data_IF_558408667833
#
_entry.id   IF_558408667833
#
_cell.length_a   1.000
_cell.length_b   1.000
_cell.length_c   1.000
_cell.angle_alpha   90.00
_cell.angle_beta   90.00
_cell.angle_gamma   90.00
#
_symmetry.space_group_name_H-M   'P 1'
#
loop_
_entity.id
_entity.type
_entity.pdbx_description
1 polymer ?
#
# COMPACT_ATOMS: atom_id res chain seq x y z
N UNK A 1 -29.17 -22.75 -30.57
CA UNK A 1 -28.54 -21.90 -31.57
C UNK A 1 -28.22 -22.86 -33.09
N UNK A 2 -28.82 -21.96 -34.01
CA UNK A 2 -28.86 -22.33 -35.37
C UNK A 2 -27.65 -22.84 -36.17
N UNK A 3 -27.75 -24.06 -36.90
CA UNK A 3 -26.25 -24.81 -37.76
C UNK A 3 -25.92 -23.82 -38.77
N UNK A 4 -26.22 -22.46 -39.10
CA UNK A 4 -25.43 -21.61 -39.33
C UNK A 4 -24.26 -20.97 -38.74
N UNK A 5 -24.36 -21.22 -37.59
CA UNK A 5 -23.17 -20.91 -36.55
C UNK A 5 -22.46 -21.89 -36.27
N UNK A 6 -22.83 -23.03 -36.40
CA UNK A 6 -21.78 -23.88 -36.59
C UNK A 6 -21.03 -23.98 -37.56
N UNK A 7 -21.38 -24.07 -38.82
CA UNK A 7 -20.92 -23.96 -40.40
C UNK A 7 -19.49 -22.84 -40.55
N UNK A 8 -19.76 -21.58 -39.88
CA UNK A 8 -19.47 -20.28 -39.81
C UNK A 8 -17.71 -20.56 -38.69
N UNK A 9 -18.45 -21.40 -37.52
CA UNK A 9 -16.80 -21.05 -36.62
C UNK A 9 -15.95 -22.97 -37.67
N UNK A 10 -16.47 -23.55 -38.52
CA UNK A 10 -15.72 -24.52 -38.93
C UNK A 10 -15.11 -24.02 -40.38
N UNK A 11 -15.44 -22.97 -40.92
CA UNK A 11 -15.17 -22.31 -41.80
C UNK A 11 -13.81 -21.33 -41.69
N UNK A 12 -13.74 -21.39 -39.77
CA UNK A 12 -12.56 -20.00 -39.65
C UNK A 12 -11.54 -21.30 -38.88
N UNK A 13 -11.75 -22.51 -38.57
CA UNK A 13 -11.08 -23.19 -38.10
C UNK A 13 -10.18 -23.57 -39.33
N UNK A 14 -10.35 -24.04 -40.28
CA UNK A 14 -9.97 -24.41 -41.69
C UNK A 14 -8.75 -23.16 -41.89
N UNK A 15 -9.55 -22.32 -42.35
CA UNK A 15 -8.32 -21.14 -42.72
C UNK A 15 -7.08 -20.76 -41.73
N UNK A 16 -7.44 -21.37 -40.34
CA UNK A 16 -6.27 -21.28 -39.67
C UNK A 16 -5.26 -22.15 -39.71
N UNK A 17 -5.85 -23.56 -40.26
CA UNK A 17 -4.82 -24.46 -40.37
C UNK A 17 -3.99 -23.93 -41.73
N UNK A 18 -4.88 -23.49 -42.50
CA UNK A 18 -4.11 -23.74 -43.93
C UNK A 18 -3.25 -22.48 -43.90
N UNK A 19 -3.45 -21.24 -42.62
CA UNK A 19 -2.24 -20.56 -42.61
C UNK A 19 -1.05 -20.83 -41.57
N UNK A 20 -0.75 -22.26 -40.89
CA UNK A 20 0.31 -22.59 -39.82
C UNK A 20 0.80 -23.87 -40.85
N UNK A 21 0.15 -24.57 -42.00
CA UNK A 21 1.21 -24.87 -42.80
C UNK A 21 1.89 -24.40 -43.79
N UNK A 22 1.71 -23.23 -44.04
CA UNK A 22 2.65 -21.99 -45.19
C UNK A 22 3.89 -21.49 -44.31
N UNK A 23 4.10 -21.77 -43.16
CA UNK A 23 5.33 -20.93 -42.56
C UNK A 23 6.21 -21.97 -41.49
N UNK A 24 5.99 -23.17 -42.01
CA UNK A 24 7.26 -24.12 -41.18
C UNK A 24 7.81 -25.08 -42.18
N UNK A 25 9.19 -24.57 -43.08
CA UNK A 25 9.82 -25.58 -43.59
C UNK A 25 11.23 -25.49 -43.54
N UNK A 26 12.16 -25.28 -43.17
CA UNK A 26 13.67 -25.52 -43.55
C UNK A 26 14.61 -25.92 -42.08
N UNK A 27 15.29 -27.12 -42.19
CA UNK A 27 16.01 -27.58 -40.97
C UNK A 27 17.81 -26.92 -41.15
N UNK A 28 18.26 -27.51 -40.13
CA UNK A 28 19.85 -27.20 -40.22
C UNK A 28 20.08 -27.88 -41.16
N UNK A 29 22.24 -27.70 -41.12
CA UNK A 29 23.14 -28.51 -40.57
C UNK A 29 24.45 -28.09 -39.62
N UNK A 30 24.85 -29.33 -39.26
CA UNK A 30 25.83 -29.61 -38.45
C UNK A 30 27.05 -29.47 -38.85
N UNK A 31 28.56 -29.63 -38.46
CA UNK A 31 29.88 -29.51 -38.51
C UNK A 31 30.06 -28.30 -39.29
N UNK A 32 31.52 -27.83 -39.08
CA UNK A 32 33.10 -28.25 -38.37
C UNK A 32 33.41 -27.31 -37.89
N UNK A 33 34.51 -28.18 -36.61
CA UNK A 33 35.62 -26.89 -36.37
C UNK A 33 36.48 -26.97 -37.14
N UNK A 34 37.20 -25.66 -36.91
CA UNK A 34 38.54 -25.13 -37.74
C UNK A 34 38.93 -24.14 -36.58
N UNK A 35 40.48 -24.39 -36.27
CA UNK A 35 40.91 -23.68 -35.47
C UNK A 35 41.89 -23.10 -36.66
N UNK A 36 42.46 -21.66 -36.34
CA UNK A 36 43.37 -21.28 -37.38
C UNK A 36 44.29 -20.17 -36.57
N UNK A 37 45.64 -20.74 -35.86
CA UNK A 37 46.34 -19.59 -35.14
C UNK A 37 46.73 -18.57 -35.72
N UNK A 38 46.89 -17.44 -35.22
CA UNK A 38 47.85 -15.98 -35.80
C UNK A 38 48.46 -15.53 -34.56
N UNK A 39 49.55 -16.11 -34.78
CA UNK A 39 50.86 -15.80 -33.89
C UNK A 39 51.32 -14.30 -34.45
N UNK A 40 51.40 -13.50 -33.81
CA UNK A 40 52.22 -12.28 -34.07
C UNK A 40 52.47 -11.45 -32.72
N UNK A 41 53.79 -11.46 -32.87
CA UNK A 41 55.33 -10.99 -32.08
C UNK A 41 54.92 -9.97 -30.67
N UNK A 42 56.35 -10.23 -29.85
CA UNK A 42 56.25 -9.72 -28.43
C UNK A 42 57.59 -9.05 -29.05
N UNK A 43 57.16 -7.38 -28.72
CA UNK A 43 58.71 -6.50 -28.27
C UNK A 43 58.04 -6.00 -26.87
N UNK A 44 59.18 -5.85 -26.25
CA UNK A 44 59.33 -5.48 -24.91
C UNK A 44 59.50 -3.98 -24.77
N UNK A 45 58.92 -3.22 -23.72
CA UNK A 45 59.39 -2.34 -22.96
C UNK A 45 59.24 -2.02 -21.72
N UNK A 46 59.59 -1.63 -20.36
CA UNK A 46 59.19 -0.56 -19.74
C UNK A 46 58.42 -0.74 -18.64
N UNK A 47 58.63 -1.39 -17.10
CA UNK A 47 57.16 -1.46 -16.47
C UNK A 47 56.62 0.26 -15.93
N UNK A 48 55.68 -0.13 -15.81
CA UNK A 48 55.16 1.41 -14.71
C UNK A 48 53.80 0.09 -13.68
N UNK A 49 54.08 0.56 -12.46
CA UNK A 49 52.88 -0.61 -12.24
C UNK A 49 51.69 0.56 -11.93
N UNK A 50 50.91 0.43 -12.48
CA UNK A 50 50.07 1.47 -12.46
C UNK A 50 48.89 0.56 -11.71
N UNK A 51 48.71 0.56 -10.64
CA UNK A 51 47.25 0.37 -9.25
C UNK A 51 46.53 0.27 -10.42
N UNK A 52 45.53 -0.44 -10.98
CA UNK A 52 44.01 -0.51 -11.09
C UNK A 52 43.35 -1.16 -10.38
N UNK A 53 42.87 -0.83 -9.64
CA UNK A 53 41.97 -1.20 -8.15
C UNK A 53 40.46 -0.90 -9.90
N UNK A 54 40.55 -1.56 -9.98
CA UNK A 54 39.03 -2.33 -10.82
C UNK A 54 37.83 -1.41 -10.01
N UNK A 55 37.33 -0.75 -10.62
CA UNK A 55 36.12 -0.27 -9.65
C UNK A 55 35.67 -1.55 -9.12
N UNK A 56 35.41 -1.72 -8.31
CA UNK A 56 34.30 -2.79 -7.27
C UNK A 56 32.98 -2.71 -7.81
N UNK A 57 32.47 -3.19 -8.63
CA UNK A 57 30.75 -3.15 -9.16
C UNK A 57 30.34 -3.05 -7.91
N UNK A 58 29.57 -1.60 -7.30
CA UNK A 58 28.49 -1.41 -6.36
C UNK A 58 27.53 -2.19 -7.39
N UNK A 59 26.86 -3.55 -7.23
CA UNK A 59 25.91 -4.02 -7.73
C UNK A 59 24.80 -3.11 -7.27
N UNK A 60 24.13 -3.12 -8.29
CA UNK A 60 23.09 -1.67 -8.19
C UNK A 60 22.12 -2.14 -7.51
N UNK A 61 21.75 -1.29 -6.38
CA UNK A 61 20.47 -1.49 -5.56
C UNK A 61 19.13 -2.19 -6.40
N UNK A 62 18.69 -2.90 -5.49
CA UNK A 62 17.55 -3.80 -6.20
C UNK A 62 16.18 -2.55 -5.84
N UNK A 63 16.37 -1.60 -5.05
CA UNK A 63 15.46 -0.81 -4.88
C UNK A 63 15.84 0.86 -4.80
N UNK A 64 16.79 0.36 -6.17
CA UNK A 64 16.99 2.15 -6.77
C UNK A 64 15.57 2.65 -7.56
N UNK A 65 14.39 2.49 -7.58
CA UNK A 65 13.81 2.70 -8.60
C UNK A 65 12.79 3.52 -7.51
N UNK A 66 12.96 2.85 -5.80
CA UNK A 66 12.07 3.81 -4.99
C UNK A 66 12.85 4.94 -4.17
N UNK A 67 14.33 5.33 -4.51
CA UNK A 67 14.96 6.11 -4.17
C UNK A 67 14.95 6.99 -4.92
N UNK A 68 13.58 7.61 -5.77
CA UNK A 68 13.17 8.79 -6.03
C UNK A 68 13.12 10.34 -5.36
N UNK A 69 14.26 11.07 -5.51
CA UNK A 69 14.31 12.14 -4.84
C UNK A 69 13.03 12.96 -5.73
N UNK A 70 12.25 13.70 -5.13
CA UNK A 70 11.38 14.69 -5.31
C UNK A 70 10.95 15.23 -6.34
N UNK A 71 10.79 15.11 -7.34
CA UNK A 71 11.22 15.94 -9.05
C UNK A 71 10.52 17.35 -8.87
N UNK A 72 9.85 17.94 -7.80
CA UNK A 72 8.84 19.30 -7.43
C UNK A 72 9.58 19.79 -5.95
N UNK A 73 10.81 20.79 -6.54
CA UNK A 73 10.95 21.81 -5.20
C UNK A 73 9.89 22.94 -5.72
N UNK A 74 8.41 22.40 -4.65
CA UNK A 74 7.51 23.42 -4.56
C UNK A 74 8.18 24.57 -3.82
N UNK A 75 7.74 25.86 -4.58
CA UNK A 75 8.20 26.99 -3.79
C UNK A 75 7.75 27.66 -2.69
N UNK A 76 8.32 27.58 -1.51
CA UNK A 76 7.65 27.51 -0.34
C UNK A 76 6.52 28.83 0.02
N UNK A 77 6.48 29.69 -1.08
CA UNK A 77 5.49 30.58 -1.16
C UNK A 77 4.15 30.45 -1.67
N UNK A 78 3.59 29.24 -2.18
CA UNK A 78 2.76 28.87 -3.14
C UNK A 78 2.08 27.75 -2.11
N UNK A 79 2.58 27.10 -1.04
CA UNK A 79 2.17 26.30 -0.25
C UNK A 79 1.43 26.91 1.05
N UNK A 80 0.27 26.37 1.46
CA UNK A 80 -0.52 26.52 2.66
C UNK A 80 0.12 26.26 3.85
N UNK A 81 0.06 27.14 4.84
CA UNK A 81 1.12 27.01 6.57
C UNK A 81 0.84 25.69 6.96
N UNK A 82 -0.81 25.40 6.68
CA UNK A 82 -0.96 24.31 7.44
C UNK A 82 -0.63 22.67 6.96
N UNK A 83 -0.46 23.04 5.34
CA UNK A 83 0.24 22.04 4.18
C UNK A 83 1.77 21.39 4.92
N UNK A 84 2.23 22.92 4.52
CA UNK A 84 3.48 22.48 5.61
C UNK A 84 3.61 22.46 6.59
N UNK A 85 2.92 22.52 7.78
CA UNK A 85 2.84 21.80 9.07
C UNK A 85 2.37 20.41 9.00
N UNK A 86 1.57 19.88 8.21
CA UNK A 86 1.38 18.46 8.14
C UNK A 86 2.74 17.81 7.22
N UNK A 87 3.08 18.14 6.06
CA UNK A 87 4.46 18.25 5.78
C UNK A 87 5.28 17.60 6.73
N UNK A 88 5.66 18.39 7.37
CA UNK A 88 6.39 18.47 8.57
C UNK A 88 6.52 16.98 9.71
N UNK A 89 4.75 16.88 9.73
CA UNK A 89 4.36 15.96 10.39
C UNK A 89 4.22 14.48 9.75
N UNK A 90 4.15 14.71 8.54
CA UNK A 90 4.18 13.22 7.58
C UNK A 90 5.58 12.76 7.29
N UNK A 91 6.72 13.71 7.14
CA UNK A 91 8.10 13.13 7.31
C UNK A 91 8.92 12.91 8.23
N UNK A 92 8.23 13.10 9.21
CA UNK A 92 9.00 13.09 10.76
C UNK A 92 8.53 11.42 11.58
N UNK A 93 7.29 10.98 10.82
CA UNK A 93 6.56 9.61 11.04
C UNK A 93 5.94 10.20 12.51
N UNK A 94 5.18 11.44 12.44
CA UNK A 94 4.45 11.68 13.80
C UNK A 94 2.79 11.21 13.28
N UNK A 95 2.51 11.34 12.08
CA UNK A 95 1.52 10.95 11.57
C UNK A 95 1.60 9.57 10.58
N UNK A 96 1.17 8.45 10.62
CA UNK A 96 1.63 7.17 10.00
C UNK A 96 0.91 6.50 9.65
N UNK A 97 -0.25 6.02 10.35
CA UNK A 97 -1.44 5.18 9.96
C UNK A 97 -1.94 5.45 8.68
N UNK A 98 -2.54 4.79 7.80
CA UNK A 98 -3.40 4.91 6.66
C UNK A 98 -4.71 5.89 6.54
N UNK A 99 -5.37 6.05 8.02
CA UNK A 99 -6.41 6.38 8.12
C UNK A 99 -6.19 7.96 9.07
N UNK A 100 -5.07 8.14 9.52
CA UNK A 100 -4.23 9.00 10.22
C UNK A 100 -3.77 10.37 8.89
N UNK A 101 -3.13 9.46 8.26
CA UNK A 101 -2.97 10.22 6.59
C UNK A 101 -4.06 11.03 5.73
N UNK A 102 -4.86 10.17 5.60
CA UNK A 102 -6.22 10.40 4.88
C UNK A 102 -7.09 11.43 6.01
N UNK A 103 -7.00 11.63 6.81
CA UNK A 103 -8.10 12.40 7.77
C UNK A 103 -7.26 13.69 7.81
N UNK A 104 -6.06 13.58 8.22
CA UNK A 104 -4.92 14.80 8.05
C UNK A 104 -4.98 15.14 6.55
N UNK A 105 -4.56 14.89 5.57
CA UNK A 105 -4.67 15.55 4.60
C UNK A 105 -5.93 15.91 3.92
N UNK A 106 -7.30 15.12 4.53
CA UNK A 106 -8.53 15.84 3.83
C UNK A 106 -8.90 17.26 4.90
N UNK A 107 -8.75 17.04 6.17
CA UNK A 107 -8.69 18.35 7.14
C UNK A 107 -7.60 19.69 6.27
N UNK A 108 -6.74 19.26 5.79
CA UNK A 108 -5.35 20.34 5.42
C UNK A 108 -5.86 20.91 4.19
N UNK A 109 -6.72 20.10 2.97
CA UNK A 109 -7.39 20.31 1.90
C UNK A 109 -8.58 21.23 2.34
N UNK A 110 -9.10 20.63 3.33
CA UNK A 110 -10.44 21.16 3.64
C UNK A 110 -10.17 23.35 4.25
N UNK A 111 -9.02 23.19 4.75
CA UNK A 111 -8.61 24.55 5.29
C UNK A 111 -8.13 25.39 3.97
N UNK A 112 -7.60 24.36 3.25
CA UNK A 112 -6.91 25.55 1.53
C UNK A 112 -7.52 26.00 1.00
N UNK A 113 -8.88 25.14 0.79
CA UNK A 113 -10.57 25.75 0.17
C UNK A 113 -11.06 26.19 1.16
N UNK A 114 -10.97 26.33 2.12
CA UNK A 114 -11.84 27.57 2.96
C UNK A 114 -11.52 28.64 3.16
N UNK A 115 -10.17 29.23 2.70
CA UNK A 115 -9.16 29.81 2.73
C UNK A 115 -8.82 30.57 1.45
N UNK A 116 -9.59 29.60 0.35
CA UNK A 116 -9.25 30.31 -0.89
C UNK A 116 -10.23 31.08 -1.37
N UNK A 117 -9.90 32.30 -2.29
CA UNK A 117 -10.50 33.22 -2.90
C UNK A 117 -10.73 33.15 -4.52
N UNK A 118 -11.17 32.78 -5.47
CA UNK A 118 -11.21 33.27 -6.47
C UNK A 118 -10.59 34.63 -7.11
N UNK A 119 -9.49 34.17 -7.98
CA UNK A 119 -9.23 35.38 -8.77
C UNK A 119 -9.69 36.09 -9.84
N UNK A 120 -10.10 37.25 -10.35
CA UNK A 120 -11.01 37.98 -10.85
C UNK A 120 -10.44 37.34 -12.22
N UNK A 121 -11.91 37.40 -12.94
CA UNK A 121 -12.27 36.80 -14.73
C UNK A 121 -11.52 34.70 -14.79
N UNK A 122 -11.62 34.04 -13.74
CA UNK A 122 -12.10 32.91 -13.75
C UNK A 122 -12.84 32.51 -12.53
N UNK A 123 -13.20 30.83 -13.03
CA UNK A 123 -14.34 30.40 -11.79
C UNK A 123 -13.57 29.29 -10.52
N UNK A 124 -14.14 29.35 -9.57
CA UNK A 124 -13.55 29.05 -8.77
C UNK A 124 -13.43 27.12 -8.77
N UNK A 125 -14.02 26.60 -9.48
CA UNK A 125 -14.03 25.08 -10.42
C UNK A 125 -12.62 24.92 -11.13
N UNK A 126 -12.58 25.89 -12.00
CA UNK A 126 -11.24 26.27 -13.12
C UNK A 126 -9.81 26.84 -11.97
N UNK A 127 -9.75 26.98 -11.34
CA UNK A 127 -8.97 27.52 -11.15
C UNK A 127 -8.26 26.49 -10.00
N UNK A 128 -9.38 26.32 -8.76
CA UNK A 128 -9.00 25.58 -7.79
C UNK A 128 -8.01 24.73 -7.56
N UNK A 129 -8.34 23.28 -8.95
CA UNK A 129 -7.32 22.58 -9.22
C UNK A 129 -5.79 22.90 -9.26
N UNK A 130 -5.07 24.15 -9.75
CA UNK A 130 -4.14 25.03 -10.04
C UNK A 130 -3.33 25.13 -8.49
N UNK A 131 -4.44 25.21 -7.79
CA UNK A 131 -4.38 25.42 -6.22
C UNK A 131 -3.66 24.23 -5.07
N UNK A 132 -4.78 23.53 -5.29
CA UNK A 132 -4.47 21.94 -4.90
C UNK A 132 -3.30 21.21 -5.39
N UNK A 133 -3.13 21.44 -6.14
CA UNK A 133 -1.72 20.40 -7.19
C UNK A 133 -0.62 20.73 -7.03
N UNK A 134 0.14 21.76 -6.18
CA UNK A 134 1.05 22.77 -5.81
C UNK A 134 1.03 22.05 -4.30
N UNK A 135 -0.16 21.96 -3.28
CA UNK A 135 -0.27 21.35 -2.07
C UNK A 135 0.09 20.40 -1.91
N UNK A 136 -0.73 19.15 -3.04
CA UNK A 136 -0.52 17.56 -3.10
C UNK A 136 1.13 16.92 -3.54
N UNK A 137 1.70 18.55 -4.38
CA UNK A 137 3.05 17.51 -4.75
C UNK A 137 3.93 18.34 -3.77
N UNK A 138 3.50 19.12 -2.95
CA UNK A 138 4.57 19.48 -1.22
C UNK A 138 4.86 18.03 -0.19
N UNK A 139 3.44 17.95 -0.21
CA UNK A 139 3.30 16.67 0.44
C UNK A 139 3.82 15.81 0.39
N UNK A 140 3.87 15.16 -0.94
CA UNK A 140 4.36 13.82 -1.94
C UNK A 140 6.23 14.11 -1.73
N UNK A 141 6.44 15.27 -1.58
CA UNK A 141 7.68 15.65 -1.05
C UNK A 141 8.39 15.15 0.24
N UNK A 142 7.28 15.52 1.12
CA UNK A 142 7.78 15.18 2.25
C UNK A 142 7.51 13.81 2.35
N UNK A 143 6.60 13.22 2.31
CA UNK A 143 6.83 11.60 2.08
C UNK A 143 6.00 10.89 0.81
N UNK A 144 5.62 10.04 0.40
CA UNK A 144 5.70 9.56 -1.10
C UNK A 144 3.63 9.43 0.11
N UNK A 145 3.40 9.53 -0.87
CA UNK A 145 1.55 9.59 -1.18
C UNK A 145 1.33 7.96 -0.57
N UNK A 146 0.16 7.76 0.76
CA UNK A 146 -0.43 6.18 0.46
C UNK A 146 -1.38 6.26 -0.64
N UNK A 147 -1.33 4.92 -0.56
CA UNK A 147 -2.27 4.45 -1.91
C UNK A 147 -3.90 4.93 -1.43
N UNK A 148 -4.37 4.94 -0.24
CA UNK A 148 -5.47 5.75 0.72
C UNK A 148 -5.79 7.12 0.15
N UNK A 149 -4.49 7.50 0.44
CA UNK A 149 -4.32 9.34 -0.04
C UNK A 149 -4.58 9.38 -1.59
N UNK A 150 -4.35 8.79 -2.63
CA UNK A 150 -4.30 8.67 -3.49
C UNK A 150 -6.09 8.27 -4.02
N UNK A 151 -6.75 7.66 -3.51
CA UNK A 151 -8.16 7.68 -3.93
C UNK A 151 -8.81 8.82 -3.35
N UNK A 152 -8.70 8.94 -2.05
CA UNK A 152 -9.18 10.30 -1.63
C UNK A 152 -9.05 11.57 -2.29
N UNK A 153 -7.73 11.98 -2.80
CA UNK A 153 -7.62 12.90 -3.76
C UNK A 153 -8.23 12.90 -5.05
N UNK A 154 -8.05 11.67 -5.85
CA UNK A 154 -8.92 11.15 -6.69
C UNK A 154 -10.31 11.33 -6.64
N UNK A 155 -11.24 11.14 -5.40
CA UNK A 155 -12.39 11.87 -5.14
C UNK A 155 -12.46 12.93 -5.01
N UNK A 156 -11.74 14.10 -4.40
CA UNK A 156 -11.72 15.37 -4.07
C UNK A 156 -11.48 16.16 -5.79
N UNK A 157 -10.44 15.85 -6.60
CA UNK A 157 -10.33 16.27 -7.59
C UNK A 157 -11.86 16.27 -8.28
N UNK A 158 -12.91 14.91 -8.39
CA UNK A 158 -13.74 14.72 -9.12
C UNK A 158 -14.56 15.89 -8.88
N UNK A 159 -14.94 15.83 -7.17
CA UNK A 159 -15.94 16.61 -6.68
C UNK A 159 -15.81 17.95 -7.13
N UNK A 160 -14.55 18.88 -7.40
CA UNK A 160 -14.50 20.07 -7.80
C UNK A 160 -14.63 20.02 -9.26
N UNK A 161 -14.63 19.04 -9.81
CA UNK A 161 -14.43 19.26 -11.65
C UNK A 161 -16.45 19.04 -12.02
N UNK A 162 -17.32 18.90 -10.78
CA UNK A 162 -18.40 18.45 -10.90
C UNK A 162 -19.47 19.81 -10.30
N UNK A 163 -18.30 20.69 -9.97
CA UNK A 163 -19.29 22.47 -9.15
C UNK A 163 -19.48 22.63 -10.22
N UNK A 164 -21.24 23.11 -10.10
CA UNK A 164 -22.11 23.58 -10.78
C UNK A 164 -21.34 25.19 -11.13
N UNK A 165 -21.05 25.25 -12.47
CA UNK A 165 -20.22 26.85 -13.03
C UNK A 165 -21.35 28.16 -12.33
N UNK A 166 -22.41 28.16 -12.46
CA UNK A 166 -23.45 29.06 -12.21
C UNK A 166 -23.62 29.10 -10.06
N UNK A 167 -22.40 28.22 -9.72
CA UNK A 167 -23.01 28.58 -8.06
C UNK A 167 -22.13 29.78 -7.55
N UNK A 168 -22.63 30.71 -6.32
CA UNK A 168 -21.56 31.01 -5.91
C UNK A 168 -20.00 30.48 -5.32
N UNK A 169 -18.99 31.49 -5.63
CA UNK A 169 -17.91 30.90 -5.22
C UNK A 169 -17.65 30.33 -3.69
N UNK A 170 -18.74 31.26 -2.82
CA UNK A 170 -18.69 30.67 -1.03
C UNK A 170 -19.62 29.62 -0.86
N UNK A 171 -20.72 29.74 -1.63
CA UNK A 171 -21.42 28.22 -1.54
C UNK A 171 -20.50 27.27 -2.17
N UNK A 172 -19.94 27.07 -3.22
CA UNK A 172 -19.41 26.23 -3.72
C UNK A 172 -17.99 25.97 -2.94
N UNK A 173 -17.38 26.74 -2.10
CA UNK A 173 -16.42 26.67 -0.66
C UNK A 173 -17.17 25.69 -0.27
N UNK A 174 -17.92 26.20 0.85
CA UNK A 174 -18.98 25.56 1.73
C UNK A 174 -19.31 24.23 1.35
N UNK A 175 -19.95 23.79 0.10
CA UNK A 175 -20.58 22.67 -0.23
C UNK A 175 -19.26 21.55 -0.39
N UNK A 176 -17.67 22.08 -0.67
CA UNK A 176 -16.88 20.94 -0.95
C UNK A 176 -16.57 20.90 0.60
N UNK A 177 -16.13 22.10 1.44
CA UNK A 177 -16.25 21.87 2.83
C UNK A 177 -17.29 20.84 3.60
N UNK A 178 -17.83 20.68 3.35
CA UNK A 178 -18.93 19.80 3.78
C UNK A 178 -19.03 18.72 3.26
N UNK A 179 -18.71 18.52 1.84
CA UNK A 179 -18.49 16.94 1.22
C UNK A 179 -17.23 16.64 1.89
N UNK A 180 -16.23 16.64 2.03
CA UNK A 180 -14.91 16.36 2.74
C UNK A 180 -15.82 16.03 4.14
N UNK A 181 -16.20 16.27 4.81
CA UNK A 181 -16.84 15.99 6.49
C UNK A 181 -17.19 15.20 6.23
N UNK A 182 -18.72 14.88 5.59
CA UNK A 182 -19.01 13.79 5.25
C UNK A 182 -18.48 12.73 4.38
N UNK A 183 -17.43 12.83 3.55
CA UNK A 183 -16.36 11.81 3.49
C UNK A 183 -15.67 11.26 4.46
N UNK A 184 -15.10 11.73 4.92
CA UNK A 184 -14.28 11.58 6.18
C UNK A 184 -15.53 11.06 7.35
N UNK A 185 -16.66 11.30 7.67
CA UNK A 185 -17.57 10.44 8.80
C UNK A 185 -17.70 9.53 8.15
N UNK A 186 -18.29 9.28 6.37
CA UNK A 186 -19.30 7.97 6.24
C UNK A 186 -18.00 7.00 5.91
N UNK A 187 -17.07 6.97 5.01
CA UNK A 187 -16.07 6.35 4.56
C UNK A 187 -15.36 5.81 5.36
N UNK A 188 -14.68 6.77 6.44
CA UNK A 188 -13.59 6.30 7.22
C UNK A 188 -14.22 5.83 9.17
N UNK A 189 -14.87 6.69 9.90
CA UNK A 189 -15.74 6.69 11.04
C UNK A 189 -16.68 5.72 10.65
N UNK A 190 -17.79 5.84 10.13
CA UNK A 190 -19.09 5.10 10.39
C UNK A 190 -18.69 3.55 10.02
N UNK A 191 -17.83 3.48 8.69
CA UNK A 191 -17.05 2.43 8.08
C UNK A 191 -16.36 1.94 9.59
N UNK A 192 -15.66 2.06 9.94
CA UNK A 192 -14.78 1.80 11.45
C UNK A 192 -15.97 0.88 12.20
N UNK A 193 -16.92 1.74 12.20
CA UNK A 193 -18.13 1.00 13.09
C UNK A 193 -18.71 -0.38 12.77
N UNK A 194 -18.75 -0.15 11.29
CA UNK A 194 -19.53 -1.22 10.89
C UNK A 194 -18.50 -2.09 10.35
N UNK A 195 -17.23 -2.10 10.68
CA UNK A 195 -16.41 -3.14 10.32
C UNK A 195 -15.92 -3.83 11.51
N UNK A 196 -16.35 -2.91 12.46
CA UNK A 196 -16.21 -3.79 14.35
C UNK A 196 -17.24 -4.35 14.39
N UNK A 197 -18.38 -4.45 14.12
CA UNK A 197 -19.45 -5.12 14.47
C UNK A 197 -19.75 -5.99 13.34
N UNK A 198 -19.14 -6.42 12.44
CA UNK A 198 -18.72 -7.39 11.50
C UNK A 198 -17.71 -8.29 11.51
N UNK A 199 -16.98 -7.56 12.80
CA UNK A 199 -15.91 -8.56 13.16
C UNK A 199 -16.46 -9.39 14.50
N UNK A 200 -16.83 -8.52 15.35
CA UNK A 200 -17.45 -9.16 16.72
C UNK A 200 -18.42 -10.33 16.56
N UNK A 201 -19.20 -9.93 15.20
CA UNK A 201 -20.20 -11.08 15.07
C UNK A 201 -19.58 -12.46 14.79
N UNK A 202 -18.09 -12.89 14.38
CA UNK A 202 -16.98 -13.58 14.17
C UNK A 202 -16.49 -14.19 15.71
N UNK A 203 -16.31 -13.38 16.64
CA UNK A 203 -16.24 -13.68 17.90
C UNK A 203 -16.81 -14.16 18.85
N UNK A 204 -16.49 -15.72 19.19
CA UNK A 204 -17.20 -16.36 20.67
C UNK A 204 -17.26 -15.01 21.61
N UNK A 205 -18.88 -15.38 22.32
CA UNK A 205 -19.04 -14.91 23.41
C UNK A 205 -18.53 -15.66 24.98
N UNK A 206 -18.58 -17.28 24.78
CA UNK A 206 -18.54 -18.18 25.46
C UNK A 206 -17.24 -19.02 25.38
N UNK A 207 -16.25 -18.87 24.36
CA UNK A 207 -14.76 -19.51 24.65
C UNK A 207 -13.95 -18.45 24.28
N UNK A 208 -13.07 -18.63 25.08
CA UNK A 208 -11.76 -17.76 25.19
C UNK A 208 -11.04 -17.92 23.62
N UNK A 209 -10.98 -16.76 22.93
CA UNK A 209 -10.46 -16.00 21.30
C UNK A 209 -8.81 -15.80 21.82
N UNK A 210 -8.02 -16.40 21.37
CA UNK A 210 -6.68 -16.12 21.21
C UNK A 210 -6.32 -15.43 19.92
N UNK A 211 -6.31 -14.05 19.66
CA UNK A 211 -6.30 -13.42 18.89
C UNK A 211 -5.01 -12.61 18.17
N UNK A 212 -4.15 -13.54 16.92
CA UNK A 212 -2.54 -12.54 16.06
C UNK A 212 -3.42 -11.54 15.76
N UNK A 213 -2.13 -10.08 16.25
CA UNK A 213 -2.32 -8.83 15.45
C UNK A 213 -0.97 -8.91 15.16
N UNK A 214 -0.77 -8.37 14.14
CA UNK A 214 0.91 -7.41 13.30
C UNK A 214 1.03 -6.17 13.78
N UNK A 215 1.82 -5.69 14.38
CA UNK A 215 2.83 -4.38 14.60
C UNK A 215 1.20 -3.35 15.49
N UNK A 216 0.67 -2.29 14.60
CA UNK A 216 -0.05 -1.67 15.14
C UNK A 216 -1.43 -1.12 13.98
N UNK A 217 -2.57 -1.56 13.91
CA UNK A 217 -3.64 -0.92 13.26
C UNK A 217 -5.19 -0.29 13.86
N UNK A 218 -5.04 1.01 13.34
CA UNK A 218 -6.03 1.89 14.48
C UNK A 218 -7.58 0.79 14.30
N UNK A 219 -8.11 0.49 13.14
CA UNK A 219 -9.19 -0.53 13.36
C UNK A 219 -8.98 -1.47 13.62
N UNK A 220 -8.10 -2.25 13.85
CA UNK A 220 -7.53 -3.28 14.61
C UNK A 220 -7.90 -3.12 15.76
N UNK A 221 -7.31 -2.45 16.16
CA UNK A 221 -7.12 -1.40 18.11
C UNK A 221 -8.49 -1.02 18.37
N UNK A 222 -9.72 -0.19 17.73
CA UNK A 222 -10.35 -0.13 17.71
C UNK A 222 -11.82 -1.29 17.90
N UNK A 223 -11.55 -2.62 16.75
CA UNK A 223 -12.25 -3.91 17.11
C UNK A 223 -12.19 -4.67 18.14
N UNK A 224 -10.75 -4.63 18.85
CA UNK A 224 -10.65 -5.31 19.83
C UNK A 224 -10.76 -4.66 21.66
N UNK A 225 -10.58 -3.41 21.22
CA UNK A 225 -11.23 -2.45 22.55
C UNK A 225 -12.51 -2.92 22.62
N UNK A 226 -13.25 -2.46 21.43
CA UNK A 226 -14.94 -3.05 21.53
C UNK A 226 -15.14 -4.54 21.47
N UNK A 227 -14.54 -5.09 21.25
CA UNK A 227 -15.01 -6.50 21.98
C UNK A 227 -14.88 -6.87 23.40
N UNK A 228 -14.05 -5.99 23.69
CA UNK A 228 -13.24 -6.12 25.18
C UNK A 228 -14.50 -5.65 26.29
N UNK A 229 -15.10 -4.17 25.57
CA UNK A 229 -16.40 -3.44 26.08
C UNK A 229 -17.37 -4.30 26.31
N UNK A 230 -17.86 -5.32 24.73
CA UNK A 230 -18.86 -6.27 24.40
C UNK A 230 -18.70 -7.16 25.22
N UNK A 231 -17.85 -7.31 26.44
CA UNK A 231 -17.53 -8.79 27.51
C UNK A 231 -17.14 -9.89 26.25
N UNK A 232 -16.52 -10.16 25.17
CA UNK A 232 -15.92 -10.95 24.89
C UNK A 232 -14.52 -11.30 25.28
N UNK A 233 -14.73 -12.77 25.38
CA UNK A 233 -13.47 -13.14 26.54
C UNK A 233 -11.96 -13.58 25.08
N UNK A 234 -11.49 -12.63 25.51
CA UNK A 234 -10.02 -12.32 24.35
C UNK A 234 -8.73 -12.18 24.95
N UNK A 235 -7.84 -12.81 24.22
CA UNK A 235 -6.48 -12.57 24.53
C UNK A 235 -5.78 -12.59 23.52
N UNK A 236 -4.90 -11.25 23.11
CA UNK A 236 -4.10 -10.84 22.15
C UNK A 236 -2.88 -11.39 21.72
N UNK A 237 -2.21 -11.72 20.88
CA UNK A 237 -0.67 -12.51 20.33
C UNK A 237 -0.42 -10.91 19.91
N UNK A 238 0.36 -10.02 19.79
CA UNK A 238 1.03 -8.66 19.10
C UNK A 238 2.28 -9.09 18.60
N UNK A 239 2.83 -9.72 17.58
CA UNK A 239 3.69 -9.58 17.06
C UNK A 239 4.20 -8.17 16.02
N UNK A 240 5.47 -7.90 16.52
CA UNK A 240 6.23 -6.60 15.86
C UNK A 240 7.35 -6.73 15.32
N UNK A 241 7.44 -5.97 14.66
CA UNK A 241 9.60 -6.01 13.91
C UNK A 241 9.78 -4.43 14.00
N UNK A 242 10.97 -4.46 13.61
CA UNK A 242 11.85 -2.96 13.47
C UNK A 242 10.98 -2.40 12.26
N UNK A 243 11.12 -1.65 11.68
CA UNK A 243 12.26 -0.12 12.86
C UNK A 243 10.99 0.07 13.40
N UNK A 244 9.82 0.76 12.94
CA UNK A 244 9.20 1.16 13.76
C UNK A 244 8.54 0.55 14.84
N UNK A 245 8.22 -0.28 15.57
CA UNK A 245 8.19 -1.39 16.56
C UNK A 245 6.80 -0.84 17.20
N UNK A 246 5.92 -0.66 15.96
CA UNK A 246 4.59 0.20 16.06
C UNK A 246 3.30 -0.69 17.04
N UNK A 247 3.70 -1.97 17.09
CA UNK A 247 2.89 -2.57 18.53
C UNK A 247 2.98 -2.28 19.63
N UNK A 248 4.24 -1.74 19.88
CA UNK A 248 4.63 -0.96 21.65
C UNK A 248 3.42 -0.55 22.14
N UNK A 249 2.79 0.50 21.31
CA UNK A 249 1.90 1.87 21.16
C UNK A 249 0.05 0.97 21.46
N UNK A 250 0.08 -0.08 20.36
CA UNK A 250 -1.23 -1.18 20.36
C UNK A 250 -1.09 -1.82 21.94
N UNK A 251 0.24 -1.97 22.52
CA UNK A 251 0.32 -2.98 23.64
C UNK A 251 0.10 -2.22 24.77
N UNK A 252 0.37 -0.87 24.92
CA UNK A 252 0.17 0.17 25.79
C UNK A 252 -1.71 0.10 26.18
N UNK A 253 -2.02 0.36 24.85
CA UNK A 253 -3.86 0.87 24.81
C UNK A 253 -4.60 -0.57 25.16
N UNK A 254 -3.90 -1.61 24.87
CA UNK A 254 -4.77 -2.50 25.15
C UNK A 254 -4.44 -3.46 26.92
N UNK A 255 -3.47 -2.64 27.16
CA UNK A 255 -3.17 -3.38 28.41
C UNK A 255 -3.66 -2.44 29.29
N UNK A 256 -4.25 -1.34 28.81
CA UNK A 256 -5.01 0.41 29.94
C UNK A 256 -6.16 -0.07 29.99
N UNK A 257 -6.47 -1.07 28.65
CA UNK A 257 -8.22 -1.54 29.15
C UNK A 257 -8.35 -2.67 29.60
N UNK A 258 -7.14 -3.30 30.08
CA UNK A 258 -7.59 -4.78 30.93
C UNK A 258 -7.43 -5.89 30.14
N UNK A 259 -6.85 -5.96 28.55
CA UNK A 259 -6.96 -7.09 27.74
C UNK A 259 -5.56 -7.97 27.86
N UNK A 260 -6.06 -9.05 27.90
CA UNK A 260 -4.69 -9.71 28.02
C UNK A 260 -3.93 -10.03 27.03
N UNK A 261 -2.68 -9.80 26.96
CA UNK A 261 -1.87 -9.27 25.94
C UNK A 261 -0.36 -10.30 25.77
N UNK A 262 0.09 -10.67 24.80
CA UNK A 262 1.40 -11.23 24.81
C UNK A 262 1.99 -10.50 24.00
N UNK A 263 3.67 -9.90 24.22
CA UNK A 263 4.07 -9.50 22.91
C UNK A 263 5.25 -10.08 22.55
N UNK A 264 5.33 -10.29 20.97
CA UNK A 264 6.29 -10.85 20.65
C UNK A 264 7.38 -10.09 19.50
N UNK A 265 8.78 -10.70 19.21
CA UNK A 265 8.71 -10.52 17.89
C UNK A 265 8.52 -11.47 16.62
N UNK A 266 8.66 -10.94 15.27
CA UNK A 266 8.32 -11.65 14.39
C UNK A 266 8.98 -13.40 14.09
N UNK A 267 10.35 -13.07 14.85
CA UNK A 267 10.91 -14.81 14.85
C UNK A 267 10.39 -15.29 15.69
N UNK A 268 9.75 -14.96 16.82
CA UNK A 268 9.04 -15.87 17.73
C UNK A 268 7.62 -16.80 17.03
N UNK A 269 7.06 -15.82 16.58
CA UNK A 269 5.86 -16.62 15.94
C UNK A 269 5.55 -17.78 15.76
N UNK A 270 6.49 -18.53 14.98
CA UNK A 270 6.27 -19.84 14.71
C UNK A 270 5.48 -20.37 15.88
N UNK A 271 6.47 -20.46 17.07
CA UNK A 271 6.53 -21.41 18.09
C UNK A 271 4.61 -20.55 19.10
N UNK A 272 4.42 -19.57 18.67
CA UNK A 272 3.01 -18.77 19.50
C UNK A 272 1.98 -19.52 18.63
N UNK A 273 2.03 -19.97 17.20
CA UNK A 273 0.77 -20.16 16.50
C UNK A 273 -0.27 -21.38 17.23
N UNK A 274 0.50 -22.50 17.61
CA UNK A 274 -0.24 -23.82 18.31
C UNK A 274 -1.60 -22.47 19.52
N UNK A 275 -1.32 -22.08 19.82
CA UNK A 275 -2.32 -21.51 20.78
C UNK A 275 -3.54 -20.19 19.86
N UNK A 276 -3.40 -20.26 18.48
CA UNK A 276 -3.70 -18.89 18.13
C UNK A 276 -5.04 -19.12 17.30
N UNK A 277 -6.64 -18.76 17.29
CA UNK A 277 -7.68 -18.72 17.02
C UNK A 277 -7.78 -18.02 15.71
N UNK A 278 -7.57 -16.87 15.53
CA UNK A 278 -7.78 -15.92 14.22
C UNK A 278 -6.79 -15.03 14.32
N UNK A 279 -6.19 -14.97 12.85
CA UNK A 279 -5.08 -13.59 12.13
C UNK A 279 -6.48 -12.32 12.28
N UNK A 280 -6.23 -11.30 12.82
CA UNK A 280 -6.23 -9.71 11.58
C UNK A 280 -5.24 -9.19 11.71
N UNK A 281 -5.47 -8.89 10.42
CA UNK A 281 -4.39 -7.79 10.12
C UNK A 281 -5.27 -6.33 9.66
N UNK A 282 -4.57 -5.41 9.88
CA UNK A 282 -5.11 -3.79 9.37
C UNK A 282 -4.48 -3.75 7.51
N UNK A 283 -5.55 -3.27 6.87
CA UNK A 283 -5.54 -2.60 5.78
C UNK A 283 -4.51 -1.35 5.55
N UNK A 284 -3.66 -0.89 4.81
CA UNK A 284 -3.34 -0.03 4.40
C UNK A 284 -3.97 0.22 2.99
N UNK A 285 -4.16 -1.14 2.36
CA UNK A 285 -5.10 -0.69 0.63
C UNK A 285 -5.50 -2.26 0.43
N UNK A 286 -6.60 -2.45 0.15
CA UNK A 286 -6.92 -3.94 -0.55
C UNK A 286 -6.33 -3.57 -1.99
N UNK A 287 -5.68 -4.17 -3.24
CA UNK A 287 -5.45 -4.11 -4.80
C UNK A 287 -6.59 -4.47 -5.47
N UNK A 288 -6.71 -4.42 -6.48
CA UNK A 288 -8.05 -5.36 -7.30
C UNK A 288 -7.94 -6.40 -7.68
N UNK A 289 -7.18 -6.93 -7.61
CA UNK A 289 -6.83 -8.35 -7.52
C UNK A 289 -6.87 -9.32 -5.63
N UNK A 290 -7.29 -8.60 -5.20
CA UNK A 290 -7.75 -9.02 -3.76
C UNK A 290 -6.55 -8.93 -2.58
N UNK A 291 -5.51 -8.94 -3.56
CA UNK A 291 -3.77 -8.73 -2.54
C UNK A 291 -3.99 -7.57 -1.28
N UNK A 292 -3.81 -7.87 0.02
CA UNK A 292 -3.59 -7.21 1.08
C UNK A 292 -2.15 -6.25 0.75
N UNK A 293 -2.15 -5.25 0.63
CA UNK A 293 -0.87 -4.07 1.16
C UNK A 293 -1.24 -3.68 2.31
N UNK A 294 0.17 -3.62 3.01
CA UNK A 294 0.10 -3.60 4.37
C UNK A 294 1.72 -3.36 4.85
N UNK A 295 1.80 -3.27 6.41
CA UNK A 295 3.17 -3.08 6.86
C UNK A 295 4.18 -4.11 6.03
N UNK A 296 5.24 -3.89 6.29
CA UNK A 296 6.08 -4.91 6.10
C UNK A 296 6.49 -6.29 6.92
N UNK A 297 5.98 -7.24 6.85
CA UNK A 297 5.90 -8.58 7.71
C UNK A 297 4.54 -8.69 7.47
N UNK A 298 3.66 -8.39 7.01
CA UNK A 298 2.18 -8.98 7.03
C UNK A 298 2.42 -10.38 6.23
N UNK A 299 2.76 -10.08 4.95
CA UNK A 299 2.49 -11.17 4.45
C UNK A 299 3.25 -12.55 4.63
N UNK A 300 4.44 -12.32 5.66
CA UNK A 300 4.99 -13.42 6.85
C UNK A 300 4.00 -14.28 8.02
N UNK A 301 3.56 -12.77 8.59
CA UNK A 301 2.60 -13.26 9.08
C UNK A 301 0.91 -14.41 8.57
N UNK A 302 0.61 -13.55 7.62
CA UNK A 302 -0.12 -14.33 7.06
C UNK A 302 -0.28 -15.72 6.51
N UNK A 303 1.11 -15.89 5.71
CA UNK A 303 1.57 -16.99 5.19
C UNK A 303 1.46 -18.11 6.43
N UNK A 304 2.84 -17.87 7.72
CA UNK A 304 2.76 -18.55 8.96
C UNK A 304 1.41 -19.03 9.23
N UNK A 305 0.22 -17.49 9.86
CA UNK A 305 -0.95 -18.49 10.19
C UNK A 305 -1.59 -19.31 9.00
N UNK A 306 -1.74 -19.03 7.80
CA UNK A 306 -2.58 -20.12 7.00
C UNK A 306 -1.66 -21.72 6.73
N UNK A 307 -0.05 -21.76 7.25
CA UNK A 307 0.53 -23.15 7.30
C UNK A 307 -0.10 -23.70 8.54
N UNK A 308 -0.09 -23.11 9.84
CA UNK A 308 -1.16 -23.49 10.95
C UNK A 308 -2.83 -23.58 10.80
N UNK A 309 -2.89 -23.76 9.45
CA UNK A 309 -4.59 -23.47 9.36
C UNK A 309 -5.28 -22.36 9.97
N UNK A 310 -4.84 -21.21 10.65
CA UNK A 310 -5.24 -20.48 11.42
C UNK A 310 -6.00 -19.56 10.27
N UNK A 311 -7.03 -19.25 10.34
CA UNK A 311 -7.48 -18.62 8.97
C UNK A 311 -6.85 -16.73 9.43
N UNK A 312 -6.83 -16.06 8.63
CA UNK A 312 -6.55 -15.01 8.02
C UNK A 312 -7.47 -13.55 7.70
N UNK A 313 -7.71 -12.63 8.18
CA UNK A 313 -9.45 -11.74 8.06
C UNK A 313 -8.34 -10.40 7.86
N UNK A 314 -8.55 -9.42 6.87
CA UNK A 314 -8.13 -8.71 6.38
C UNK A 314 -9.21 -7.61 6.46
N UNK A 315 -8.93 -6.48 7.75
CA UNK A 315 -10.14 -4.91 8.49
C UNK A 315 -9.39 -4.13 7.28
N UNK A 316 -10.23 -3.67 6.36
CA UNK A 316 -10.27 -2.80 5.50
C UNK A 316 -11.80 -1.82 4.96
N UNK A 317 -11.40 -0.08 5.21
CA UNK A 317 -12.56 0.68 4.63
C UNK A 317 -12.04 0.13 3.17
N UNK A 318 -13.92 0.11 2.51
CA UNK A 318 -13.59 0.31 0.89
C UNK A 318 -12.99 1.21 0.26
N UNK A 319 -13.29 2.45 0.97
CA UNK A 319 -11.97 3.61 0.19
C UNK A 319 -10.71 3.09 0.00
N UNK A 320 -10.38 2.38 0.68
CA UNK A 320 -8.90 1.91 0.50
C UNK A 320 -8.53 0.41 -0.42
N UNK A 321 -9.90 0.43 -1.21
CA UNK A 321 -9.52 -0.43 -2.52
C UNK A 321 -9.16 0.13 -3.25
N UNK A 322 -8.24 -0.17 -4.36
CA UNK A 322 -7.16 0.63 -5.22
C UNK A 322 -7.65 -0.20 -6.39
N UNK A 323 -7.60 0.55 -7.72
CA UNK A 323 -7.60 -0.02 -8.81
C UNK A 323 -6.14 -0.05 -9.66
N UNK A 324 -5.51 -0.71 -8.82
CA UNK A 324 -3.93 -1.30 -9.13
C UNK A 324 -4.05 -2.52 -8.86
N UNK A 325 -2.88 -3.16 -9.45
CA UNK A 325 -2.37 -4.34 -9.01
C UNK A 325 -0.66 -4.36 -8.87
N UNK A 326 -0.14 -4.84 -7.85
CA UNK A 326 1.14 -5.24 -7.80
C UNK A 326 0.97 -6.53 -7.40
N UNK A 327 2.06 -7.29 -8.26
CA UNK A 327 2.64 -8.73 -8.40
C UNK A 327 3.80 -9.01 -7.46
N UNK A 328 4.32 -8.02 -6.77
CA UNK A 328 5.26 -8.22 -5.66
C UNK A 328 5.57 -6.71 -4.79
N UNK A 329 6.67 -6.69 -3.52
CA UNK A 329 6.80 -6.14 -2.57
C UNK A 329 7.87 -5.07 -3.56
N UNK A 330 8.01 -5.00 -4.12
CA UNK A 330 9.39 -4.62 -4.98
C UNK A 330 9.31 -3.24 -6.15
N UNK A 331 8.33 -3.35 -6.80
CA UNK A 331 8.14 -2.46 -7.51
C UNK A 331 7.48 -1.55 -7.34
N UNK A 332 6.48 -0.63 -6.58
CA UNK A 332 6.03 0.01 -5.38
C UNK A 332 6.47 -0.32 -4.39
N UNK A 333 6.92 0.90 -3.54
CA UNK A 333 7.03 0.76 -1.81
C UNK A 333 7.74 2.13 -1.57
N UNK A 334 7.26 2.40 -0.35
CA UNK A 334 7.83 3.18 0.76
C UNK A 334 9.58 2.44 1.20
N UNK A 335 10.28 3.16 0.87
CA UNK A 335 11.35 2.95 1.58
C UNK A 335 11.48 3.93 3.06
N UNK A 336 11.80 3.20 4.69
CA UNK A 336 12.23 3.34 5.74
C UNK A 336 13.34 4.21 4.92
N UNK A 337 13.73 6.13 6.09
CA UNK A 337 14.23 6.87 6.07
C UNK A 337 15.38 6.08 7.19
N UNK A 338 16.85 6.20 6.98
CA UNK A 338 18.11 5.68 7.63
C UNK A 338 17.93 5.66 8.86
N UNK A 339 17.27 6.82 9.34
CA UNK A 339 17.57 6.98 10.88
C UNK A 339 16.52 6.48 11.92
N UNK A 340 15.49 5.80 10.94
CA UNK A 340 14.36 4.62 11.34
C UNK A 340 14.79 3.57 11.47
N UNK A 341 16.20 3.01 11.01
CA UNK A 341 16.51 1.67 10.84
C UNK A 341 18.41 2.14 11.03
N UNK A 342 18.54 1.75 11.89
CA UNK A 342 20.32 1.91 12.01
C UNK A 342 20.85 0.80 12.29
N UNK A 343 22.01 0.27 11.82
CA UNK A 343 22.83 -0.88 12.74
C UNK A 343 23.76 -0.18 13.38
N UNK A 344 23.52 -1.03 14.25
CA UNK A 344 24.47 -0.84 15.68
C UNK A 344 25.60 -1.51 15.43
N UNK A 345 26.51 -0.87 14.47
CA UNK A 345 27.51 -1.93 14.05
C UNK A 345 29.12 -0.45 13.58
N UNK A 346 29.75 -0.14 14.38
CA UNK A 346 30.59 1.08 14.48
C UNK A 346 31.71 0.56 12.93
N UNK A 347 32.36 1.14 12.40
CA UNK A 347 33.27 0.96 10.98
C UNK A 347 33.02 0.56 10.00
N UNK A 348 31.62 0.06 9.29
CA UNK A 348 31.09 -0.02 8.07
C UNK A 348 31.12 0.84 6.91
N UNK A 349 31.78 -0.11 6.23
CA UNK A 349 32.47 0.51 5.43
C UNK A 349 31.56 0.84 3.76
N UNK A 350 32.46 1.28 2.89
CA UNK A 350 31.23 1.97 1.68
C UNK A 350 30.84 0.29 1.31
N UNK A 351 30.77 -0.90 1.57
CA UNK A 351 30.39 -1.80 0.62
C UNK A 351 29.13 -2.29 1.73
N UNK A 352 28.73 -1.33 2.10
CA UNK A 352 27.20 -1.90 3.38
C UNK A 352 26.33 -0.81 3.06
N UNK A 353 25.00 -1.52 2.80
CA UNK A 353 23.95 -0.17 2.44
C UNK A 353 22.53 -0.95 3.30
N UNK A 354 21.95 -0.01 4.03
CA UNK A 354 21.00 -0.66 5.13
C UNK A 354 19.58 -0.30 4.25
N UNK A 355 18.60 -0.96 3.79
CA UNK A 355 17.68 -0.43 3.08
C UNK A 355 16.41 -1.56 3.56
N UNK A 356 15.13 -0.92 3.97
CA UNK A 356 14.38 -1.17 4.84
C UNK A 356 12.73 -1.19 4.14
N UNK A 357 12.30 -1.56 3.72
CA UNK A 357 10.87 -1.19 2.76
C UNK A 357 9.97 -1.56 4.41
N UNK A 358 8.63 -0.05 3.81
CA UNK A 358 7.30 0.04 4.49
C UNK A 358 6.60 -0.69 4.50
N UNK A 359 6.44 -1.45 3.17
CA UNK A 359 5.39 -2.37 3.47
C UNK A 359 5.58 -3.50 2.55
N UNK A 360 4.04 -4.56 2.47
CA UNK A 360 4.49 -5.30 1.54
C UNK A 360 3.16 -5.87 1.05
N UNK A 361 2.94 -7.02 0.02
CA UNK A 361 2.11 -7.60 -0.47
C UNK A 361 1.79 -8.86 -0.26
N UNK A 362 0.63 -8.88 0.16
CA UNK A 362 0.05 -10.53 1.33
C UNK A 362 -0.71 -11.14 -0.31
N UNK A 363 -0.25 -12.12 -0.82
CA UNK A 363 -1.28 -12.72 -1.42
C UNK A 363 -2.67 -12.97 -1.13
N UNK A 364 -3.77 -12.35 -1.84
CA UNK A 364 -4.90 -13.18 -1.57
C UNK A 364 -5.22 -14.49 -1.00
N UNK A 365 -4.48 -15.70 -1.65
CA UNK A 365 -4.74 -17.38 -1.30
C UNK A 365 -4.58 -17.10 0.14
N UNK A 366 -3.95 -16.27 1.24
CA UNK A 366 -3.76 -16.48 2.15
C UNK A 366 -4.60 -16.21 3.23
N UNK A 367 -5.47 -15.19 2.94
CA UNK A 367 -6.42 -14.46 3.61
C UNK A 367 -7.58 -15.47 3.41
N UNK A 368 -8.78 -15.53 4.24
CA UNK A 368 -9.64 -16.15 4.42
C UNK A 368 -10.67 -15.35 3.99
N UNK A 369 -11.07 -13.88 4.63
CA UNK A 369 -12.06 -13.09 3.82
C UNK A 369 -11.41 -11.64 4.44
N UNK A 370 -12.11 -10.75 3.69
CA UNK A 370 -11.74 -9.31 3.77
C UNK A 370 -12.92 -9.15 4.72
N UNK A 371 -12.85 -8.22 5.95
CA UNK A 371 -13.94 -7.28 6.49
C UNK A 371 -13.89 -6.12 5.92
N UNK A 372 -15.40 -5.46 5.25
CA UNK A 372 -15.19 -3.70 5.49
C UNK A 372 -16.89 -3.52 5.61
N UNK A 373 -17.06 -2.57 5.97
CA UNK A 373 -18.60 -1.64 6.37
C UNK A 373 -19.39 -2.09 5.21
N UNK A 374 -19.25 -2.72 3.89
CA UNK A 374 -20.37 -3.79 2.86
C UNK A 374 -20.40 -5.00 3.71
N UNK A 375 -19.60 -5.64 4.43
CA UNK A 375 -19.85 -6.85 5.14
C UNK A 375 -18.81 -7.73 5.21
N UNK A 376 -18.22 -8.98 4.99
CA UNK A 376 -17.35 -9.86 5.05
C UNK A 376 -17.57 -10.65 3.90
N UNK A 377 -16.46 -10.53 3.36
CA UNK A 377 -16.68 -11.15 1.53
C UNK A 377 -14.72 -11.51 0.88
N UNK A 378 -15.03 -12.39 0.24
CA UNK A 378 -13.86 -13.34 -0.24
C UNK A 378 -13.13 -12.35 -0.57
N UNK A 379 -11.52 -12.14 -1.06
CA UNK A 379 -10.69 -11.45 -1.60
C UNK A 379 -10.97 -11.06 -3.21
N UNK A 380 -11.24 -12.37 -3.73
CA UNK A 380 -11.67 -12.12 -5.17
C UNK A 380 -13.12 -10.96 -5.21
N UNK A 381 -13.65 -10.51 -4.76
CA UNK A 381 -14.95 -9.91 -4.61
C UNK A 381 -14.56 -8.35 -4.95
N UNK A 382 -13.02 -7.68 -4.47
CA UNK A 382 -13.05 -6.41 -4.69
C UNK A 382 -13.12 -5.66 -5.95
N UNK A 383 -12.75 -6.20 -6.96
CA UNK A 383 -13.12 -5.91 -8.03
C UNK A 383 -14.70 -5.46 -8.68
N UNK A 384 -15.59 -6.11 -8.32
CA UNK A 384 -16.46 -6.56 -8.22
C UNK A 384 -17.60 -4.99 -7.54
N UNK A 385 -16.77 -4.94 -5.72
CA UNK A 385 -17.34 -4.34 -5.18
C UNK A 385 -16.65 -2.60 -5.47
N UNK A 386 -15.35 -2.49 -5.88
CA UNK A 386 -15.04 -1.54 -6.51
C UNK A 386 -15.97 -0.66 -7.85
N UNK A 387 -16.84 -1.69 -8.56
CA UNK A 387 -17.41 -1.09 -9.35
C UNK A 387 -18.99 -0.30 -8.94
N UNK A 388 -19.13 -1.41 -7.92
CA UNK A 388 -21.03 -0.69 -7.23
C UNK A 388 -20.11 0.02 -6.75
N UNK A 389 -19.24 0.68 -6.06
CA UNK A 389 -18.70 2.31 -5.66
C UNK A 389 -18.67 3.18 -6.42
N UNK A 390 -18.68 2.94 -7.65
CA UNK A 390 -18.20 4.16 -8.98
C UNK A 390 -19.71 4.52 -9.93
N UNK A 391 -20.75 3.43 -9.73
CA UNK A 391 -21.81 3.27 -10.13
C UNK A 391 -22.77 4.09 -9.12
#
# INVERSE_FOLDING_TARGET
>A
MSEAKQKKINQKSERRKQKVEARGGGERPEHTQQASQHHGSVKSDGGSVVNSTAPVATTASPFKHLHKSPNTIVKPENVHPQISRLGSLLSNFSIVGANARTLALMSGLKLVIGSYNTPAGTTLSRNLLSVISPQISHLESCRPKSLSNGSAIRWLKLQIANIDPDMDDNDARNHLCMLIDCYVRDRITLADDEIVKNTLSKLSSTVQTTILVYARSSIVEKTLIEAKKAGKMLSVIIVDSKPLNEGKNLLTRLTDMGVECTYAHLSALPSLLPNINMTLLGAHAILANGALYSRVGNASVALLSKLHNVPVYALAESYKFVDRMMLDSITTNEISPPDLFELDVNGLGQNVRQESLLYDVTPPKLLEAIISEVGIHPPSSVSGLMFRARA
#
